data_IF_016058572118
#
_entry.id   IF_016058572118
#
_cell.length_a   1.000
_cell.length_b   1.000
_cell.length_c   1.000
_cell.angle_alpha   90.00
_cell.angle_beta   90.00
_cell.angle_gamma   90.00
#
_symmetry.space_group_name_H-M   'P 1'
#
loop_
_entity.id
_entity.type
_entity.pdbx_description
1 polymer ?
#
# COMPACT_ATOMS: atom_id res chain seq x y z
N UNK A 1 11.96 27.07 26.00
CA UNK A 1 12.40 25.67 25.83
C UNK A 1 11.36 24.45 26.15
N UNK A 2 9.96 25.22 26.47
CA UNK A 2 9.29 24.42 26.66
C UNK A 2 7.96 23.92 25.21
N UNK A 3 8.62 24.79 24.38
CA UNK A 3 8.24 24.45 23.07
C UNK A 3 9.00 23.16 22.46
N UNK A 4 9.90 22.66 22.55
CA UNK A 4 10.19 21.13 22.32
C UNK A 4 9.34 20.07 23.12
N UNK A 5 9.33 19.94 24.15
CA UNK A 5 8.44 18.82 24.88
C UNK A 5 6.93 18.79 24.65
N UNK A 6 6.40 19.87 24.21
CA UNK A 6 4.83 20.11 23.61
C UNK A 6 4.65 19.36 22.43
N UNK A 7 6.18 19.34 21.30
CA UNK A 7 6.06 18.95 20.29
C UNK A 7 5.88 17.41 20.16
N UNK A 8 6.81 16.83 20.90
CA UNK A 8 7.15 15.67 21.88
C UNK A 8 5.53 14.92 22.03
N UNK A 9 4.78 15.64 22.96
CA UNK A 9 3.78 15.02 23.10
C UNK A 9 2.89 14.91 22.45
N UNK A 10 2.46 15.79 21.18
CA UNK A 10 1.80 15.90 20.32
C UNK A 10 2.29 15.02 18.95
N UNK A 11 3.40 14.44 18.72
CA UNK A 11 3.97 13.46 17.91
C UNK A 11 3.61 12.08 18.68
N UNK A 12 4.03 11.62 19.89
CA UNK A 12 3.30 10.51 20.37
C UNK A 12 1.82 10.36 20.71
N UNK A 13 1.11 11.18 20.85
CA UNK A 13 -0.70 10.89 20.43
C UNK A 13 -0.76 11.07 19.34
N UNK A 14 -0.19 11.68 18.09
CA UNK A 14 -0.17 11.42 16.92
C UNK A 14 0.23 9.81 16.41
N UNK A 15 0.84 9.59 17.10
CA UNK A 15 1.39 8.19 16.50
C UNK A 15 0.16 6.85 17.29
N UNK A 16 -0.16 7.09 18.39
CA UNK A 16 -1.10 6.42 19.20
C UNK A 16 -1.79 6.02 18.54
N UNK A 17 -3.01 7.69 18.37
CA UNK A 17 -3.98 7.45 17.20
C UNK A 17 -3.52 6.66 15.85
N UNK A 18 -3.10 7.37 15.00
CA UNK A 18 -2.83 6.55 13.74
C UNK A 18 -2.39 5.11 14.24
N UNK A 19 -2.13 4.40 14.91
CA UNK A 19 -1.40 3.16 15.66
C UNK A 19 -2.73 2.21 15.43
N UNK A 20 -3.74 2.90 15.73
CA UNK A 20 -5.92 2.35 15.81
C UNK A 20 -6.53 2.56 14.53
N UNK A 21 -5.88 2.64 13.59
CA UNK A 21 -6.80 3.47 12.46
C UNK A 21 -5.64 2.88 11.15
N UNK A 22 -6.90 2.40 10.46
CA UNK A 22 -7.06 1.87 9.20
C UNK A 22 -7.88 2.59 8.06
N UNK A 23 -7.12 2.85 6.81
CA UNK A 23 -7.31 2.77 5.40
C UNK A 23 -7.97 2.20 4.71
N UNK A 24 -8.77 2.07 4.15
CA UNK A 24 -9.38 0.98 3.56
C UNK A 24 -9.37 1.32 1.86
N UNK A 25 -8.71 0.73 1.01
CA UNK A 25 -9.18 0.89 -0.73
C UNK A 25 -10.22 -0.26 -1.07
N UNK A 26 -10.06 0.27 -2.26
CA UNK A 26 -11.19 -0.55 -3.31
C UNK A 26 -10.33 -1.12 -4.33
N UNK A 27 -9.96 -2.57 -4.78
CA UNK A 27 -9.06 -2.88 -5.45
C UNK A 27 -10.33 -3.95 -6.33
N UNK A 28 -10.89 -3.89 -7.66
CA UNK A 28 -11.87 -4.46 -7.79
C UNK A 28 -13.20 -4.53 -6.95
N UNK A 29 -13.89 -6.15 -6.22
CA UNK A 29 -14.64 -6.29 -5.78
C UNK A 29 -14.18 -5.37 -4.44
N UNK A 30 -12.89 -5.68 -4.50
CA UNK A 30 -12.03 -6.16 -3.10
C UNK A 30 -11.93 -4.80 -2.23
N UNK A 31 -11.64 -5.16 -1.65
CA UNK A 31 -10.72 -3.91 0.10
C UNK A 31 -9.44 -4.14 0.73
N UNK A 32 -8.69 -3.51 0.46
CA UNK A 32 -7.43 -3.74 0.80
C UNK A 32 -7.00 -2.96 2.22
N UNK A 33 -7.01 -3.25 3.41
CA UNK A 33 -7.13 -2.58 4.69
C UNK A 33 -4.96 -2.11 5.08
N UNK A 34 -4.90 -1.22 4.19
CA UNK A 34 -3.49 -0.55 5.29
C UNK A 34 -3.60 0.01 6.64
N UNK A 35 -2.76 -0.41 7.34
CA UNK A 35 -2.02 0.19 8.79
C UNK A 35 -1.95 1.69 8.18
N UNK A 36 -2.42 2.96 9.13
CA UNK A 36 -2.61 3.91 8.83
C UNK A 36 -1.23 4.54 9.21
N UNK A 37 -0.32 4.14 9.95
CA UNK A 37 0.59 4.48 10.47
C UNK A 37 1.70 3.82 9.23
N UNK A 38 1.86 2.82 8.59
CA UNK A 38 2.37 2.88 7.11
C UNK A 38 2.08 3.31 5.81
N UNK A 39 1.11 4.32 6.09
CA UNK A 39 1.11 5.15 4.65
C UNK A 39 1.61 6.47 4.55
N UNK A 40 2.92 6.85 3.99
CA UNK A 40 3.15 7.58 3.58
C UNK A 40 2.74 9.03 3.15
N UNK A 41 1.39 8.75 1.88
CA UNK A 41 0.64 9.22 1.13
C UNK A 41 -0.05 8.26 -0.07
N UNK A 42 -1.16 9.27 -0.19
CA UNK A 42 -1.89 8.38 -1.27
C UNK A 42 -1.85 9.37 -2.42
N UNK A 43 -1.33 9.19 -3.78
CA UNK A 43 -1.08 10.20 -4.23
C UNK A 43 -1.30 9.52 -6.29
N UNK A 44 -1.66 10.52 -7.11
CA UNK A 44 -2.09 9.94 -8.15
C UNK A 44 -1.25 10.46 -9.48
N UNK A 45 -0.70 9.48 -10.01
CA UNK A 45 0.25 9.76 -10.92
C UNK A 45 -0.54 9.87 -12.59
N UNK A 46 0.16 9.85 -13.52
CA UNK A 46 -0.47 10.37 -15.13
C UNK A 46 0.20 8.86 -15.45
N UNK A 47 -0.49 7.40 -16.14
CA UNK A 47 0.05 6.41 -16.41
C UNK A 47 1.37 6.51 -17.60
N UNK A 48 1.69 7.55 -18.35
CA UNK A 48 2.74 7.60 -18.95
C UNK A 48 3.76 8.66 -17.80
N UNK A 49 3.51 8.72 -16.59
CA UNK A 49 5.04 8.43 -16.15
C UNK A 49 5.46 7.41 -15.03
N UNK A 50 5.07 6.20 -15.33
CA UNK A 50 5.34 4.90 -15.11
C UNK A 50 6.23 4.83 -16.02
N UNK A 51 7.56 3.89 -15.86
CA UNK A 51 8.53 3.18 -16.02
C UNK A 51 8.65 1.90 -16.30
N UNK A 52 7.90 1.22 -17.30
CA UNK A 52 8.06 -0.59 -16.74
C UNK A 52 9.16 -1.25 -16.86
N UNK A 53 9.40 -2.50 -16.06
CA UNK A 53 10.40 -3.40 -15.80
C UNK A 53 10.00 -4.13 -16.22
N UNK A 54 10.57 -4.58 -17.73
CA UNK A 54 9.86 -5.71 -18.67
C UNK A 54 10.41 -7.62 -17.90
N UNK A 55 11.78 -7.35 -16.95
CA UNK A 55 12.51 -8.52 -16.56
C UNK A 55 11.83 -9.03 -15.09
N UNK A 56 10.97 -7.99 -14.46
CA UNK A 56 10.85 -8.29 -13.16
C UNK A 56 9.01 -9.23 -13.35
N UNK A 57 8.63 -9.83 -11.84
CA UNK A 57 7.42 -10.43 -11.76
C UNK A 57 5.78 -9.16 -12.69
N UNK A 58 5.23 -9.93 -13.31
CA UNK A 58 4.44 -9.09 -13.74
C UNK A 58 3.05 -8.00 -12.32
N UNK A 59 3.18 -8.58 -11.44
CA UNK A 59 2.95 -7.90 -10.18
C UNK A 59 3.87 -6.95 -10.27
N UNK A 60 5.09 -6.37 -10.30
CA UNK A 60 5.44 -4.98 -10.42
C UNK A 60 5.12 -4.58 -11.66
N UNK A 61 4.30 -3.78 -12.05
CA UNK A 61 4.25 -2.62 -13.21
C UNK A 61 5.20 -1.90 -13.32
N UNK A 62 6.07 -1.55 -12.58
CA UNK A 62 7.07 -0.23 -13.28
C UNK A 62 7.48 0.26 -11.63
N UNK A 63 8.10 1.60 -11.83
CA UNK A 63 8.87 2.60 -10.67
C UNK A 63 7.95 4.01 -11.64
N UNK A 64 8.13 4.43 -10.48
CA UNK A 64 8.00 6.15 -11.06
C UNK A 64 8.96 6.89 -10.12
N UNK A 65 9.14 7.80 -10.84
CA UNK A 65 10.17 9.30 -9.70
C UNK A 65 9.33 9.84 -8.84
N UNK A 66 9.02 9.63 -8.14
CA UNK A 66 8.44 10.97 -6.84
C UNK A 66 9.14 11.18 -6.15
N UNK A 67 9.17 12.55 -6.12
CA UNK A 67 10.07 13.51 -5.19
C UNK A 67 11.53 13.59 -4.93
N UNK A 68 12.31 12.88 -6.50
CA UNK A 68 13.46 12.25 -6.04
C UNK A 68 14.05 11.46 -5.69
N UNK A 69 12.43 10.09 -5.66
CA UNK A 69 12.64 8.84 -5.02
C UNK A 69 12.29 7.62 -6.18
N UNK A 70 13.13 6.75 -6.22
CA UNK A 70 12.32 5.87 -7.44
C UNK A 70 11.53 4.83 -6.76
N UNK A 71 9.92 4.65 -6.72
CA UNK A 71 9.13 3.93 -5.95
C UNK A 71 8.63 2.83 -7.20
N UNK A 72 8.72 1.64 -6.50
CA UNK A 72 8.50 0.54 -7.38
C UNK A 72 6.73 -0.08 -7.02
N UNK A 73 5.94 0.05 -7.95
CA UNK A 73 4.61 0.07 -7.91
C UNK A 73 4.00 -1.58 -8.36
N UNK A 74 3.35 -2.26 -7.28
CA UNK A 74 2.34 -3.21 -7.22
C UNK A 74 1.07 -2.96 -7.72
N UNK A 75 0.59 -4.44 -8.93
CA UNK A 75 -0.46 -4.12 -9.13
C UNK A 75 -1.39 -5.08 -8.21
N UNK A 76 -2.06 -4.28 -7.31
CA UNK A 76 -2.64 -4.85 -6.33
C UNK A 76 -3.50 -5.66 -6.63
N UNK A 77 -4.79 -5.32 -7.45
CA UNK A 77 -5.41 -6.38 -8.32
C UNK A 77 -4.98 -7.71 -8.78
N UNK A 78 -3.44 -7.93 -8.84
CA UNK A 78 -3.24 -9.18 -9.26
C UNK A 78 -2.68 -9.49 -8.03
N UNK A 79 -2.43 -8.95 -7.12
CA UNK A 79 -1.60 -9.18 -5.75
C UNK A 79 -2.81 -10.18 -5.17
N UNK A 80 -4.00 -9.96 -5.36
CA UNK A 80 -5.47 -10.54 -4.54
C UNK A 80 -5.64 -11.17 -5.45
N UNK A 81 -5.24 -11.59 -6.70
CA UNK A 81 -6.02 -12.62 -7.52
C UNK A 81 -7.38 -12.19 -7.77
N UNK A 82 -7.60 -11.08 -8.18
CA UNK A 82 -9.48 -10.69 -8.29
C UNK A 82 -9.37 -10.14 -9.92
N UNK A 83 -8.10 -10.23 -10.55
CA UNK A 83 -8.39 -9.93 -11.83
C UNK A 83 -7.20 -10.28 -12.63
N UNK A 84 -7.36 -10.70 -13.78
CA UNK A 84 -6.65 -11.27 -14.93
C UNK A 84 -6.11 -10.41 -16.03
N UNK A 85 -7.16 -9.70 -16.28
CA UNK A 85 -7.26 -8.87 -17.27
C UNK A 85 -6.94 -7.11 -16.80
N UNK A 86 -5.77 -6.73 -16.68
CA UNK A 86 -5.66 -5.17 -16.31
C UNK A 86 -4.60 -4.46 -17.48
N UNK A 87 -5.42 -3.47 -17.21
CA UNK A 87 -4.90 -2.21 -18.08
C UNK A 87 -5.16 -0.87 -17.23
N UNK A 88 -4.09 -0.61 -16.94
CA UNK A 88 -4.05 0.63 -16.37
C UNK A 88 -4.75 1.85 -16.79
N UNK A 89 -5.58 2.65 -16.09
CA UNK A 89 -6.03 4.25 -16.43
C UNK A 89 -5.40 4.85 -16.36
N UNK A 90 -5.61 6.08 -17.09
CA UNK A 90 -5.11 6.82 -17.51
C UNK A 90 -4.28 8.03 -16.12
N UNK A 91 -4.87 8.02 -14.90
CA UNK A 91 -4.47 8.43 -14.08
C UNK A 91 -4.97 7.10 -13.33
N UNK A 92 -3.32 7.16 -12.35
CA UNK A 92 -3.34 5.37 -11.40
C UNK A 92 -2.92 6.36 -9.96
N UNK A 93 -4.37 5.87 -9.01
CA UNK A 93 -3.94 5.80 -7.54
C UNK A 93 -3.45 5.05 -6.86
N UNK A 94 -2.01 5.59 -6.03
CA UNK A 94 -1.48 4.76 -6.06
C UNK A 94 -0.87 5.38 -3.87
N UNK A 95 -1.11 3.65 -3.15
CA UNK A 95 -0.63 3.80 -1.85
C UNK A 95 0.54 4.02 -1.38
N UNK A 96 2.04 4.95 -1.18
CA UNK A 96 2.80 4.86 -0.96
C UNK A 96 2.93 4.69 0.57
N UNK A 97 3.84 3.76 1.22
CA UNK A 97 4.30 2.96 2.37
C UNK A 97 5.61 4.06 2.73
N UNK A 98 5.89 4.04 4.03
CA UNK A 98 6.83 5.06 4.66
C UNK A 98 7.58 3.95 5.22
N UNK A 99 8.69 4.16 6.07
CA UNK A 99 9.63 3.51 6.60
C UNK A 99 9.52 2.96 8.27
N UNK A 100 7.86 2.89 8.00
CA UNK A 100 7.29 2.25 9.68
C UNK A 100 6.93 0.57 9.50
N UNK A 101 6.39 0.47 7.62
CA UNK A 101 6.48 -0.60 6.77
C UNK A 101 7.37 -1.84 6.77
N UNK A 102 8.51 -1.19 7.22
CA UNK A 102 9.81 -1.91 7.39
C UNK A 102 10.32 -2.67 6.20
N UNK A 103 9.83 -3.85 5.58
CA UNK A 103 10.03 -4.70 4.21
C UNK A 103 9.61 -4.20 3.41
N UNK A 104 8.51 -3.28 3.65
CA UNK A 104 7.39 -2.63 2.21
C UNK A 104 7.78 -1.36 2.28
N UNK A 105 8.38 -0.69 2.71
CA UNK A 105 8.76 0.78 2.74
C UNK A 105 9.17 1.05 1.33
N UNK A 106 8.72 2.32 1.40
CA UNK A 106 8.73 2.98 -0.16
C UNK A 106 8.16 2.30 -1.53
N UNK A 107 7.42 1.15 -1.18
CA UNK A 107 6.46 0.95 -2.18
C UNK A 107 5.18 1.30 -2.51
N UNK A 108 5.25 1.62 -3.74
CA UNK A 108 3.72 1.79 -4.16
C UNK A 108 2.26 0.90 -4.30
N UNK A 109 0.86 0.79 -3.85
CA UNK A 109 -0.03 -0.15 -4.34
C UNK A 109 -0.86 0.22 -4.99
N UNK A 110 -1.12 -0.16 -6.53
CA UNK A 110 -1.68 0.45 -7.35
C UNK A 110 -3.24 0.04 -6.96
N UNK A 111 -4.58 1.09 -6.70
CA UNK A 111 -5.65 1.11 -5.73
C UNK A 111 -6.85 1.70 -6.94
N UNK A 112 -7.72 1.33 -6.63
CA UNK A 112 -8.96 1.70 -7.21
C UNK A 112 -9.08 3.71 -6.73
N UNK A 113 -9.60 3.36 -5.75
CA UNK A 113 -9.50 4.22 -4.65
C UNK A 113 -9.75 4.57 -3.53
N UNK A 114 -9.29 4.98 -2.42
CA UNK A 114 -9.57 5.15 -1.19
C UNK A 114 -11.26 5.34 -0.27
N UNK A 115 -11.59 4.07 0.26
CA UNK A 115 -13.05 4.11 0.54
C UNK A 115 -13.36 4.99 2.08
N UNK A 116 -12.34 4.47 2.74
CA UNK A 116 -12.67 5.23 4.26
C UNK A 116 -11.42 5.12 5.20
N UNK A 117 -11.98 5.44 6.16
CA UNK A 117 -10.34 5.06 7.46
C UNK A 117 -11.22 5.06 8.78
N UNK A 118 -10.91 3.89 9.27
CA UNK A 118 -11.53 2.79 10.44
C UNK A 118 -10.92 2.66 11.43
N UNK A 119 -11.36 2.84 12.53
CA UNK A 119 -10.33 2.05 13.56
C UNK A 119 -10.74 0.34 13.89
N UNK A 120 -9.68 -0.19 14.46
CA UNK A 120 -9.42 -1.61 14.84
C UNK A 120 -10.76 -1.99 15.10
N UNK A 121 -11.65 -1.55 15.73
CA UNK A 121 -12.84 -1.91 16.40
C UNK A 121 -13.74 -1.92 16.05
N UNK A 122 -14.09 -1.23 14.35
CA UNK A 122 -14.83 -1.01 13.85
C UNK A 122 -14.86 -2.10 12.57
N UNK A 123 -13.46 -2.71 12.56
CA UNK A 123 -12.81 -3.92 11.66
C UNK A 123 -13.63 -5.22 11.76
N UNK A 124 -13.49 -6.01 11.35
CA UNK A 124 -14.25 -7.24 11.58
C UNK A 124 -12.63 -8.40 12.13
N UNK A 125 -13.20 -8.49 13.27
CA UNK A 125 -11.76 -9.48 13.80
C UNK A 125 -11.11 -10.61 13.47
N UNK A 126 -11.76 -11.14 12.52
CA UNK A 126 -11.20 -12.23 11.47
C UNK A 126 -10.08 -11.50 10.72
N UNK A 127 -10.03 -10.44 10.62
CA UNK A 127 -8.83 -9.66 9.67
C UNK A 127 -7.51 -9.65 10.14
N UNK A 128 -7.60 -9.60 11.57
CA UNK A 128 -6.66 -9.51 12.14
C UNK A 128 -5.83 -10.69 12.89
N UNK A 129 -6.54 -11.75 12.64
CA UNK A 129 -6.35 -13.48 13.09
C UNK A 129 -5.38 -14.06 11.58
N UNK A 130 -5.97 -14.49 11.03
CA UNK A 130 -5.28 -15.39 10.02
C UNK A 130 -5.46 -14.30 8.19
N UNK A 131 -4.57 -14.50 7.57
CA UNK A 131 -4.28 -13.88 6.93
C UNK A 131 -5.09 -14.78 5.76
N UNK A 132 -5.53 -14.35 5.02
CA UNK A 132 -6.48 -14.98 3.96
C UNK A 132 -7.23 -14.09 2.72
N UNK A 133 -6.24 -14.22 1.48
CA UNK A 133 -6.38 -13.60 0.43
C UNK A 133 -7.57 -13.53 -0.36
N UNK A 134 -8.03 -14.75 0.24
CA UNK A 134 -9.56 -15.02 -0.58
C UNK A 134 -10.37 -14.55 -0.11
N UNK A 135 -10.26 -13.73 1.27
CA UNK A 135 -11.71 -12.72 1.82
C UNK A 135 -12.02 -11.67 1.25
N UNK A 136 -12.97 -11.30 0.75
CA UNK A 136 -13.52 -9.99 0.18
C UNK A 136 -12.69 -8.71 0.99
N UNK A 137 -12.36 -8.78 2.02
CA UNK A 137 -11.24 -7.47 3.30
C UNK A 137 -10.18 -8.37 3.39
N UNK A 138 -9.06 -7.79 2.96
CA UNK A 138 -7.95 -8.14 2.85
C UNK A 138 -7.11 -7.12 4.35
N UNK A 139 -6.07 -7.72 4.72
CA UNK A 139 -5.36 -6.57 5.39
C UNK A 139 -3.80 -6.80 5.08
N UNK A 140 -3.16 -5.88 4.58
CA UNK A 140 -2.12 -5.78 4.27
C UNK A 140 -0.80 -6.13 5.16
N UNK A 141 0.06 -7.21 4.79
CA UNK A 141 1.27 -7.15 5.74
C UNK A 141 2.34 -8.18 5.01
N UNK A 142 3.44 -8.52 5.35
CA UNK A 142 4.52 -8.36 4.23
C UNK A 142 4.37 -9.67 3.63
N UNK A 143 3.48 -10.74 4.46
CA UNK A 143 3.66 -12.50 3.82
C UNK A 143 2.34 -12.16 2.32
N UNK A 144 2.14 -11.55 2.13
CA UNK A 144 1.08 -11.30 1.04
C UNK A 144 2.04 -10.94 -0.12
N UNK A 145 3.28 -10.62 -0.12
CA UNK A 145 4.43 -10.08 -1.17
C UNK A 145 5.39 -11.35 -1.30
N UNK A 146 5.57 -11.76 -2.59
CA UNK A 146 6.28 -12.73 -2.56
C UNK A 146 7.89 -12.52 -2.21
N UNK A 147 8.90 -13.00 -2.02
CA UNK A 147 9.48 -13.15 -1.66
C UNK A 147 10.61 -12.78 -2.78
N UNK A 148 10.72 -13.57 -3.81
CA UNK A 148 11.59 -13.09 -5.18
C UNK A 148 10.95 -12.23 -5.78
N UNK A 149 9.86 -11.32 -5.54
CA UNK A 149 9.26 -10.45 -6.35
C UNK A 149 10.18 -9.45 -7.06
N UNK A 150 11.38 -9.21 -6.39
CA UNK A 150 12.65 -7.72 -6.40
C UNK A 150 13.59 -8.51 -7.71
N UNK A 151 13.61 -9.74 -7.50
CA UNK A 151 14.63 -10.13 -8.69
C UNK A 151 14.39 -10.46 -9.89
N UNK A 152 15.34 -10.13 -10.59
CA UNK A 152 14.80 -10.23 -12.56
C UNK A 152 14.28 -11.59 -13.03
N UNK A 153 13.83 -11.73 -13.30
CA UNK A 153 13.55 -13.12 -14.41
C UNK A 153 14.97 -13.41 -14.94
N UNK A 154 15.80 -14.89 -15.26
CA UNK A 154 15.99 -15.01 -16.22
C UNK A 154 16.05 -15.21 -17.76
N UNK A 155 16.60 -14.65 -18.92
CA UNK A 155 16.00 -14.59 -20.33
C UNK A 155 16.27 -16.22 -20.97
#
# INVERSE_FOLDING_TARGET
MTATTTDRASQVASQTLLADRFILTKVQGNTLVFPAQWVAEIVRFDRSQILNLPFYDPLVVGVVNHNGLITPLLETAQLLQVSSDFTLPERVMVVKLNQSAEQLSNIGFIVDRAIATMTRTELPISLFETPDISADIVLLHPGLIPKNLWQPKEL
#
